data_IF_521229533629
#
_entry.id   IF_521229533629
#
_cell.length_a   1.000
_cell.length_b   1.000
_cell.length_c   1.000
_cell.angle_alpha   90.00
_cell.angle_beta   90.00
_cell.angle_gamma   90.00
#
_symmetry.space_group_name_H-M   'P 1'
#
loop_
_entity.id
_entity.type
_entity.pdbx_description
1 polymer ?
#
# COMPACT_ATOMS: atom_id res chain seq x y z
N UNK A 1 21.48 4.65 -2.28
CA UNK A 1 21.66 4.93 -0.46
C UNK A 1 20.46 3.69 -0.62
N UNK A 2 21.33 3.10 0.95
CA UNK A 2 20.35 1.80 1.15
C UNK A 2 19.33 1.82 1.48
N UNK A 3 18.29 1.07 0.97
CA UNK A 3 16.82 0.78 0.71
C UNK A 3 16.53 -1.00 1.34
N UNK A 4 15.03 -1.25 2.00
CA UNK A 4 14.59 -2.14 2.43
C UNK A 4 13.25 -2.28 1.08
N UNK A 5 12.92 -3.59 0.31
CA UNK A 5 12.18 -3.89 -0.27
C UNK A 5 11.25 -4.96 0.78
N UNK A 6 9.64 -4.96 1.01
CA UNK A 6 9.11 -5.96 1.39
C UNK A 6 7.80 -6.87 0.23
N UNK A 7 8.21 -7.99 -0.12
CA UNK A 7 7.00 -8.67 -0.81
C UNK A 7 6.56 -10.36 -0.45
N UNK A 8 5.43 -10.30 -0.42
CA UNK A 8 4.83 -11.25 0.04
C UNK A 8 4.58 -12.37 -1.05
N UNK A 9 5.07 -13.35 -1.30
CA UNK A 9 4.62 -14.25 -2.42
C UNK A 9 3.32 -15.50 -2.25
N UNK A 10 2.68 -15.69 -2.94
CA UNK A 10 1.54 -16.64 -3.08
C UNK A 10 2.01 -17.88 -3.86
N UNK A 11 3.13 -17.53 -4.40
CA UNK A 11 2.98 -18.84 -5.75
C UNK A 11 3.50 -19.91 -4.90
N UNK A 12 3.43 -20.83 -5.35
CA UNK A 12 3.20 -22.24 -5.06
C UNK A 12 4.67 -22.89 -5.20
N UNK A 13 5.11 -22.82 -6.16
CA UNK A 13 6.20 -22.73 -6.57
C UNK A 13 7.33 -22.17 -5.99
N UNK A 14 8.49 -22.74 -5.04
CA UNK A 14 9.54 -21.87 -4.76
C UNK A 14 10.84 -22.30 -5.88
N UNK A 15 10.62 -23.36 -6.52
CA UNK A 15 11.98 -23.16 -7.19
C UNK A 15 11.31 -21.79 -8.04
N UNK A 16 10.58 -20.90 -8.13
CA UNK A 16 10.47 -19.78 -9.20
C UNK A 16 11.10 -18.48 -8.07
N UNK A 17 11.19 -19.34 -6.79
CA UNK A 17 12.19 -17.33 -6.31
C UNK A 17 13.61 -17.44 -6.74
N UNK A 18 14.06 -19.26 -6.60
CA UNK A 18 15.64 -19.50 -6.85
C UNK A 18 15.78 -19.35 -8.38
N UNK A 19 14.92 -19.35 -9.86
CA UNK A 19 15.03 -19.03 -10.92
C UNK A 19 15.31 -17.91 -10.81
N UNK A 20 14.23 -16.73 -10.81
CA UNK A 20 14.17 -15.52 -10.67
C UNK A 20 15.43 -14.70 -10.19
N UNK A 21 16.07 -15.34 -9.15
CA UNK A 21 17.53 -14.36 -8.75
C UNK A 21 18.76 -15.51 -9.71
N UNK A 22 18.58 -16.40 -10.24
CA UNK A 22 19.70 -17.08 -10.82
C UNK A 22 19.92 -16.78 -12.47
N UNK A 23 18.55 -16.23 -12.78
CA UNK A 23 18.78 -16.08 -14.52
C UNK A 23 18.40 -14.93 -14.60
N UNK A 24 18.59 -14.55 -15.91
CA UNK A 24 17.99 -12.86 -16.07
C UNK A 24 16.44 -12.89 -16.41
N UNK A 25 16.02 -11.63 -16.71
CA UNK A 25 15.02 -11.38 -16.33
C UNK A 25 14.37 -9.94 -17.34
N UNK A 26 13.40 -10.17 -18.45
CA UNK A 26 13.11 -8.42 -19.08
C UNK A 26 12.51 -7.83 -17.97
N UNK A 27 13.19 -6.58 -18.19
CA UNK A 27 12.76 -5.65 -17.34
C UNK A 27 11.51 -5.19 -16.77
N UNK A 28 10.59 -4.93 -17.78
CA UNK A 28 9.18 -4.68 -18.53
C UNK A 28 7.95 -5.77 -18.47
N UNK A 29 8.26 -6.88 -18.51
CA UNK A 29 7.72 -7.81 -18.36
C UNK A 29 8.07 -9.05 -17.81
N UNK A 30 9.20 -8.91 -16.43
CA UNK A 30 9.30 -9.81 -15.71
C UNK A 30 9.53 -11.42 -16.28
N UNK A 31 9.77 -11.32 -17.46
CA UNK A 31 9.70 -12.82 -17.74
C UNK A 31 10.93 -13.30 -18.17
N UNK A 32 10.71 -14.59 -17.54
CA UNK A 32 12.70 -15.51 -17.57
C UNK A 32 13.73 -14.46 -19.20
N UNK A 33 14.74 -14.42 -19.74
CA UNK A 33 15.26 -13.63 -20.68
C UNK A 33 16.01 -15.20 -21.68
N UNK A 34 15.50 -15.54 -22.74
CA UNK A 34 16.22 -17.15 -23.46
C UNK A 34 17.18 -16.62 -24.02
N UNK A 35 18.10 -17.95 -24.18
CA UNK A 35 18.61 -17.75 -25.40
C UNK A 35 18.50 -18.14 -27.06
N UNK A 36 18.83 -17.93 -27.91
CA UNK A 36 18.93 -18.53 -29.16
C UNK A 36 18.31 -19.78 -29.25
N UNK A 37 18.39 -20.46 -28.35
CA UNK A 37 18.22 -21.61 -27.99
C UNK A 37 16.85 -22.14 -27.62
N UNK A 38 16.31 -21.17 -26.64
CA UNK A 38 15.28 -21.23 -26.03
C UNK A 38 15.59 -22.03 -24.40
N UNK A 39 16.68 -21.36 -24.00
CA UNK A 39 17.39 -22.14 -22.70
C UNK A 39 17.13 -20.50 -21.61
N UNK A 40 17.07 -20.58 -20.29
CA UNK A 40 17.60 -19.68 -19.37
C UNK A 40 19.08 -19.13 -19.34
N UNK A 41 19.21 -18.02 -19.41
CA UNK A 41 20.08 -17.19 -19.45
C UNK A 41 20.68 -16.95 -18.02
N UNK A 42 21.59 -17.62 -17.44
CA UNK A 42 22.02 -17.17 -15.78
C UNK A 42 22.53 -15.96 -15.66
N UNK A 43 22.19 -15.42 -14.48
CA UNK A 43 23.34 -14.27 -14.12
C UNK A 43 24.54 -14.02 -14.08
N UNK A 44 25.37 -13.26 -14.28
CA UNK A 44 26.45 -13.23 -13.94
C UNK A 44 27.02 -12.66 -12.92
N UNK A 45 28.13 -13.02 -12.00
CA UNK A 45 28.65 -12.87 -10.80
C UNK A 45 27.39 -12.83 -9.12
N UNK A 46 26.84 -13.71 -9.20
CA UNK A 46 25.49 -13.23 -8.17
C UNK A 46 26.47 -14.68 -7.37
N UNK A 47 25.85 -14.15 -5.83
CA UNK A 47 26.20 -15.38 -4.62
C UNK A 47 25.34 -15.80 -4.31
N UNK A 48 24.94 -17.07 -3.90
CA UNK A 48 23.63 -17.64 -3.30
C UNK A 48 23.99 -18.37 -2.12
N UNK A 49 23.26 -18.32 -0.97
CA UNK A 49 23.78 -19.17 0.10
C UNK A 49 22.05 -19.60 0.79
N UNK A 50 22.05 -20.74 1.69
CA UNK A 50 20.69 -21.61 2.03
C UNK A 50 20.94 -21.28 3.36
N UNK A 51 20.08 -21.15 4.30
CA UNK A 51 19.83 -21.46 5.55
C UNK A 51 19.30 -21.68 6.36
N UNK A 52 19.14 -22.76 7.05
CA UNK A 52 18.14 -24.04 7.36
C UNK A 52 17.79 -25.10 6.87
N UNK A 53 17.97 -25.16 5.84
CA UNK A 53 17.34 -26.26 4.69
C UNK A 53 18.41 -27.55 4.74
N UNK A 54 18.80 -27.47 6.00
CA UNK A 54 19.88 -28.99 5.83
C UNK A 54 20.22 -29.87 4.96
N UNK A 55 20.96 -29.04 4.70
CA UNK A 55 21.67 -29.52 3.21
C UNK A 55 21.03 -29.43 1.70
N UNK A 56 19.75 -29.41 1.70
CA UNK A 56 18.50 -29.72 0.90
C UNK A 56 18.60 -28.37 -0.02
N UNK A 57 17.82 -28.31 -1.11
CA UNK A 57 17.26 -27.19 -2.11
C UNK A 57 16.21 -26.29 -1.08
N UNK A 58 16.21 -25.18 -0.93
CA UNK A 58 15.05 -24.53 -0.36
C UNK A 58 13.70 -24.64 -1.00
N UNK A 59 13.48 -24.75 -2.27
CA UNK A 59 12.33 -25.70 -2.39
C UNK A 59 12.02 -26.50 -1.76
N UNK A 60 12.31 -27.83 -2.20
CA UNK A 60 12.47 -29.07 -1.43
C UNK A 60 12.26 -28.89 -0.07
N UNK A 61 13.09 -27.95 0.73
CA UNK A 61 12.73 -27.95 2.25
C UNK A 61 11.62 -27.43 2.56
N UNK A 62 11.06 -26.31 2.05
CA UNK A 62 10.22 -25.33 1.99
C UNK A 62 8.82 -26.30 2.44
N UNK A 63 8.49 -27.15 0.84
CA UNK A 63 7.97 -27.97 0.67
C UNK A 63 7.65 -29.52 1.22
N UNK A 64 8.92 -29.86 2.44
CA UNK A 64 8.99 -31.07 3.37
C UNK A 64 8.07 -30.47 4.56
N UNK A 65 9.06 -29.09 5.00
CA UNK A 65 8.33 -28.53 5.93
C UNK A 65 6.44 -27.75 6.44
N UNK A 66 6.18 -27.25 5.30
CA UNK A 66 4.94 -27.11 4.95
C UNK A 66 3.84 -28.42 4.72
N UNK A 67 4.18 -29.51 4.14
CA UNK A 67 3.68 -30.90 4.68
C UNK A 67 3.42 -31.30 5.89
N UNK A 68 4.80 -31.26 6.75
CA UNK A 68 5.00 -31.38 8.29
C UNK A 68 3.85 -30.55 9.25
N UNK A 69 3.83 -29.70 8.95
CA UNK A 69 3.16 -28.84 9.61
C UNK A 69 1.77 -28.12 8.59
N UNK A 70 1.20 -29.09 7.51
CA UNK A 70 0.05 -28.60 7.17
C UNK A 70 -0.30 -27.06 7.18
N UNK A 71 0.66 -26.55 6.30
CA UNK A 71 0.55 -25.14 6.19
C UNK A 71 0.44 -25.32 4.78
N UNK A 72 0.18 -23.28 3.84
CA UNK A 72 0.46 -23.03 2.96
C UNK A 72 0.11 -23.89 1.65
N UNK A 73 -1.05 -24.79 1.88
CA UNK A 73 -1.83 -25.87 0.76
C UNK A 73 -2.85 -24.69 0.21
N UNK A 74 -3.68 -23.93 0.85
CA UNK A 74 -4.37 -22.70 -0.33
C UNK A 74 -3.56 -22.22 -1.44
N UNK A 75 -4.29 -21.17 -1.96
CA UNK A 75 -3.50 -20.36 -3.01
C UNK A 75 -3.56 -18.85 -2.59
N UNK A 76 -4.38 -18.71 -1.49
CA UNK A 76 -4.17 -17.20 -0.92
C UNK A 76 -3.60 -17.37 0.32
N UNK A 77 -2.63 -18.58 0.39
CA UNK A 77 -1.47 -18.43 1.61
C UNK A 77 -0.74 -17.75 1.08
N UNK A 78 -0.05 -17.00 1.91
CA UNK A 78 1.60 -16.40 1.68
C UNK A 78 2.31 -17.27 1.99
N UNK A 79 3.18 -17.92 1.16
CA UNK A 79 3.96 -19.07 1.05
C UNK A 79 5.36 -18.75 1.12
N UNK A 80 5.69 -18.05 0.86
CA UNK A 80 7.48 -16.54 1.04
C UNK A 80 7.10 -15.68 1.50
N UNK A 81 8.30 -14.88 2.09
CA UNK A 81 8.27 -13.40 1.73
C UNK A 81 10.09 -13.28 1.73
N UNK A 82 9.68 -12.27 0.76
CA UNK A 82 11.42 -11.53 -0.14
C UNK A 82 11.44 -10.18 -0.02
N UNK A 83 12.74 -9.99 1.09
CA UNK A 83 12.99 -9.08 1.54
C UNK A 83 14.79 -8.72 0.51
N UNK A 84 14.36 -7.20 -0.12
CA UNK A 84 15.77 -6.67 -0.97
C UNK A 84 16.45 -5.79 0.13
N UNK A 85 17.17 -5.94 -0.35
CA UNK A 85 18.52 -4.59 0.82
C UNK A 85 19.32 -4.22 -0.52
N UNK A 86 18.88 -3.14 -1.17
CA UNK A 86 19.70 -2.47 -2.00
C UNK A 86 20.65 -1.12 -1.51
N UNK A 87 21.86 -1.52 -1.86
CA UNK A 87 22.62 -0.43 -1.24
C UNK A 87 22.87 0.66 -2.28
N UNK A 88 23.71 1.64 -1.90
CA UNK A 88 24.01 2.54 -2.80
C UNK A 88 25.01 2.86 -4.02
N UNK A 89 24.91 2.73 -4.67
CA UNK A 89 25.87 2.60 -6.51
C UNK A 89 27.64 3.16 -5.92
N UNK A 90 27.17 3.93 -5.13
CA UNK A 90 28.39 4.77 -4.84
C UNK A 90 29.38 4.01 -3.33
N UNK A 91 28.74 3.04 -2.71
CA UNK A 91 29.20 2.60 -1.59
C UNK A 91 30.30 1.37 -2.16
N UNK A 92 30.35 0.84 -3.40
CA UNK A 92 31.37 -0.04 -4.14
C UNK A 92 32.79 0.92 -4.25
N UNK A 93 32.51 1.85 -5.29
CA UNK A 93 34.08 3.05 -4.84
C UNK A 93 34.23 3.32 -3.64
N UNK A 94 33.39 4.23 -3.19
CA UNK A 94 33.81 5.22 -2.61
C UNK A 94 33.52 4.18 -0.49
N UNK A 95 33.26 3.38 -0.37
CA UNK A 95 33.08 3.00 1.30
C UNK A 95 33.57 1.02 0.79
N UNK A 96 34.02 0.93 -0.70
CA UNK A 96 34.61 -1.11 -0.92
C UNK A 96 33.31 -1.76 -0.40
N UNK A 97 32.44 -2.08 -0.91
CA UNK A 97 31.27 -2.53 -0.70
C UNK A 97 31.78 -3.68 -1.89
N UNK A 98 31.78 -4.74 -1.69
CA UNK A 98 31.95 -5.80 -2.64
C UNK A 98 30.46 -6.59 -2.56
N UNK A 99 30.19 -7.90 -3.35
CA UNK A 99 29.30 -8.69 -3.67
C UNK A 99 29.40 -9.32 -2.86
N UNK A 100 30.65 -9.81 -2.22
CA UNK A 100 30.77 -11.04 -1.10
C UNK A 100 30.71 -9.89 0.22
N UNK A 101 30.68 -9.17 0.14
CA UNK A 101 30.98 -8.25 1.39
C UNK A 101 29.26 -8.23 1.92
N UNK A 102 28.47 -7.58 0.49
CA UNK A 102 26.82 -7.45 0.86
C UNK A 102 26.41 -9.07 1.03
N UNK A 103 26.79 -10.04 0.44
CA UNK A 103 26.29 -10.93 0.92
C UNK A 103 26.52 -11.64 2.26
N UNK A 104 27.66 -11.55 2.82
CA UNK A 104 28.21 -11.44 4.31
C UNK A 104 27.06 -10.89 5.37
N UNK A 105 26.43 -9.51 4.58
CA UNK A 105 25.88 -8.66 5.12
C UNK A 105 24.14 -9.24 5.50
N UNK A 106 24.04 -9.69 3.94
CA UNK A 106 22.57 -10.44 3.90
C UNK A 106 22.63 -11.21 4.90
N UNK A 107 23.54 -12.71 5.12
CA UNK A 107 23.91 -13.66 5.70
C UNK A 107 23.28 -13.56 7.31
N UNK A 108 23.88 -12.27 7.83
CA UNK A 108 23.96 -11.70 9.16
C UNK A 108 22.57 -11.39 9.38
N UNK A 109 22.08 -10.57 8.68
CA UNK A 109 21.02 -9.94 8.40
C UNK A 109 19.61 -11.16 8.82
N UNK A 110 19.45 -11.71 7.80
CA UNK A 110 19.28 -13.06 7.88
C UNK A 110 18.55 -13.92 9.23
N UNK A 111 19.71 -14.23 9.94
CA UNK A 111 20.26 -15.11 10.87
C UNK A 111 19.37 -14.37 12.04
N UNK A 112 19.86 -13.10 12.35
CA UNK A 112 19.44 -11.92 13.46
C UNK A 112 18.16 -12.01 13.19
N UNK A 113 17.42 -11.65 12.15
CA UNK A 113 16.10 -11.27 12.33
C UNK A 113 15.00 -12.64 11.75
N UNK A 114 15.62 -12.91 10.75
CA UNK A 114 14.41 -14.28 10.67
C UNK A 114 15.17 -15.64 11.03
N UNK A 115 15.33 -15.69 12.29
CA UNK A 115 15.82 -17.17 13.46
C UNK A 115 14.68 -18.07 12.97
N UNK A 116 15.47 -19.72 12.38
CA UNK A 116 14.26 -20.66 12.30
C UNK A 116 13.20 -20.46 11.11
N UNK A 117 13.36 -19.28 10.43
CA UNK A 117 12.86 -19.86 9.20
C UNK A 117 14.30 -20.30 8.36
N UNK A 118 13.60 -21.45 7.07
CA UNK A 118 14.43 -21.64 5.79
C UNK A 118 14.39 -20.08 4.55
N UNK A 119 15.69 -20.32 4.46
CA UNK A 119 16.30 -19.01 4.22
C UNK A 119 16.74 -19.24 2.70
N UNK A 120 16.61 -18.51 1.90
CA UNK A 120 17.57 -18.24 0.25
C UNK A 120 18.25 -16.61 0.72
N UNK A 121 19.69 -16.51 0.38
CA UNK A 121 20.27 -15.09 0.27
C UNK A 121 20.92 -15.00 -1.18
N UNK A 122 20.03 -14.05 -2.00
CA UNK A 122 21.00 -14.05 -3.09
C UNK A 122 21.64 -12.46 -3.10
N UNK A 123 22.86 -12.69 -3.59
CA UNK A 123 23.42 -11.19 -3.66
C UNK A 123 23.91 -10.87 -5.06
N UNK A 124 23.28 -9.72 -6.08
CA UNK A 124 23.99 -9.60 -7.70
C UNK A 124 24.49 -8.00 -7.62
N UNK A 125 25.17 -7.89 -8.09
CA UNK A 125 26.08 -6.81 -8.86
C UNK A 125 25.34 -5.70 -9.49
N UNK A 126 24.45 -6.32 -10.82
CA UNK A 126 23.43 -5.54 -11.09
C UNK A 126 22.29 -5.18 -11.00
N UNK A 127 22.24 -3.87 -9.97
CA UNK A 127 20.95 -2.94 -9.79
C UNK A 127 20.09 -3.03 -11.15
N UNK A 128 18.81 -2.89 -10.92
CA UNK A 128 17.99 -3.25 -12.20
C UNK A 128 18.18 -2.20 -13.10
N UNK A 129 18.00 -2.09 -13.98
CA UNK A 129 18.50 -0.99 -15.12
C UNK A 129 19.77 -0.99 -15.74
N UNK A 130 20.82 -2.06 -14.87
CA UNK A 130 22.75 -1.84 -15.17
C UNK A 130 23.05 -0.74 -14.33
N UNK A 131 22.05 -0.45 -13.01
CA UNK A 131 22.21 0.92 -12.16
C UNK A 131 23.61 0.83 -11.49
N UNK A 132 23.70 -0.73 -11.58
CA UNK A 132 25.23 -0.77 -11.09
C UNK A 132 25.12 -1.16 -9.45
N UNK A 133 23.82 -1.16 -9.04
CA UNK A 133 23.69 -0.86 -7.37
C UNK A 133 23.61 -2.46 -6.86
N UNK A 134 24.84 -3.04 -5.68
CA UNK A 134 24.73 -4.19 -4.97
C UNK A 134 23.57 -4.04 -4.51
N UNK A 135 22.97 -5.63 -4.54
CA UNK A 135 21.77 -5.63 -3.85
C UNK A 135 21.62 -7.00 -3.14
N UNK A 136 21.18 -7.35 -2.00
CA UNK A 136 21.13 -8.40 -1.67
C UNK A 136 19.08 -9.00 -1.19
N UNK A 137 18.81 -10.03 -1.98
CA UNK A 137 17.50 -10.52 -1.95
C UNK A 137 17.97 -11.69 -0.49
N UNK A 138 16.46 -11.66 0.46
CA UNK A 138 16.42 -12.65 1.48
C UNK A 138 14.89 -13.15 1.29
N UNK A 139 14.63 -14.25 0.45
CA UNK A 139 13.65 -15.23 0.99
C UNK A 139 13.63 -15.87 2.06
N UNK A 140 12.54 -16.10 2.57
CA UNK A 140 11.97 -16.80 3.91
C UNK A 140 10.85 -17.54 3.33
N UNK A 141 10.80 -18.37 3.70
CA UNK A 141 9.69 -19.64 3.86
C UNK A 141 8.79 -18.82 4.95
N UNK A 142 7.50 -18.64 4.23
CA UNK A 142 6.18 -17.87 5.29
C UNK A 142 6.35 -18.79 6.95
N UNK A 143 6.88 -20.37 6.84
CA UNK A 143 6.69 -21.01 7.72
C UNK A 143 8.12 -20.70 8.95
N UNK A 144 8.02 -20.79 10.52
CA UNK A 144 9.10 -21.48 10.99
C UNK A 144 9.02 -22.72 11.28
N UNK A 145 10.57 -23.13 11.34
CA UNK A 145 10.63 -24.79 11.53
C UNK A 145 11.15 -24.98 12.91
N UNK A 146 11.52 -24.09 13.62
CA UNK A 146 11.97 -24.39 15.00
C UNK A 146 11.13 -23.13 15.85
N UNK A 147 11.15 -23.53 17.49
CA UNK A 147 11.00 -22.55 18.21
C UNK A 147 12.21 -21.20 18.37
N UNK A 148 12.18 -20.00 18.35
CA UNK A 148 12.77 -19.14 18.65
C UNK A 148 12.90 -18.34 19.66
N UNK A 149 13.76 -17.28 20.21
CA UNK A 149 13.28 -16.22 21.09
C UNK A 149 12.64 -14.99 20.65
N UNK A 150 12.00 -14.48 21.29
CA UNK A 150 10.75 -13.52 21.05
C UNK A 150 11.50 -12.56 20.47
N UNK A 151 11.65 -11.99 19.63
CA UNK A 151 12.55 -10.94 18.94
C UNK A 151 11.36 -9.37 19.16
N UNK A 152 12.34 -8.72 19.21
CA UNK A 152 11.49 -6.79 19.23
C UNK A 152 10.48 -6.86 18.11
N UNK A 153 10.39 -7.32 17.66
CA UNK A 153 9.65 -6.88 16.13
C UNK A 153 8.45 -7.96 16.15
N UNK A 154 8.36 -9.04 17.05
CA UNK A 154 7.30 -10.09 17.28
C UNK A 154 6.14 -9.32 18.26
N UNK A 155 4.83 -9.85 17.77
CA UNK A 155 3.98 -8.94 18.69
C UNK A 155 3.21 -9.98 19.29
N UNK A 156 3.49 -11.21 18.95
CA UNK A 156 2.04 -12.66 19.43
C UNK A 156 3.09 -13.35 19.89
N UNK A 157 2.96 -14.37 20.88
CA UNK A 157 3.54 -15.46 21.36
C UNK A 157 3.17 -16.74 20.59
N UNK A 158 2.91 -16.98 19.31
CA UNK A 158 2.78 -17.50 18.06
C UNK A 158 4.10 -17.12 17.25
N UNK A 159 4.21 -15.93 17.57
CA UNK A 159 6.01 -15.64 16.06
C UNK A 159 6.52 -16.10 16.45
N UNK A 160 7.12 -16.73 17.61
CA UNK A 160 8.12 -17.62 18.20
C UNK A 160 7.88 -19.25 17.93
N UNK A 161 6.72 -19.92 17.34
CA UNK A 161 6.97 -21.44 17.58
C UNK A 161 6.64 -22.16 16.36
N UNK A 162 7.50 -23.09 15.83
CA UNK A 162 7.73 -24.14 15.62
C UNK A 162 6.50 -23.93 14.53
N UNK A 163 6.02 -23.62 13.00
CA UNK A 163 5.04 -24.10 12.26
C UNK A 163 3.87 -23.10 12.23
N UNK A 164 4.55 -21.94 13.07
CA UNK A 164 3.45 -20.68 12.79
C UNK A 164 4.36 -19.76 11.95
N UNK A 165 3.71 -18.67 11.13
CA UNK A 165 3.34 -18.27 10.00
C UNK A 165 4.49 -16.63 10.49
N UNK A 166 6.10 -16.44 9.36
CA UNK A 166 5.88 -15.06 9.62
C UNK A 166 4.83 -13.79 9.20
N UNK A 167 5.07 -12.85 10.12
CA UNK A 167 3.97 -11.78 9.89
C UNK A 167 5.04 -10.58 10.04
N UNK A 168 4.68 -10.04 8.62
CA UNK A 168 5.22 -8.61 8.29
C UNK A 168 4.63 -7.81 8.48
N UNK A 169 4.06 -7.42 10.12
CA UNK A 169 3.22 -6.24 10.28
C UNK A 169 4.08 -4.76 9.83
N UNK A 170 3.52 -3.74 10.21
CA UNK A 170 4.22 -2.42 9.60
C UNK A 170 4.88 -2.27 10.52
N UNK A 171 4.92 -2.70 12.64
CA UNK A 171 6.20 -2.16 13.40
C UNK A 171 7.07 -3.21 12.79
N UNK A 172 6.78 -4.55 12.44
CA UNK A 172 8.28 -5.05 12.36
C UNK A 172 9.11 -4.48 10.83
N UNK A 173 8.03 -4.15 9.19
CA UNK A 173 8.96 -3.37 8.59
C UNK A 173 9.62 -2.39 9.23
N UNK A 174 9.11 -1.60 10.01
CA UNK A 174 9.97 -0.45 10.41
C UNK A 174 11.36 -0.51 11.30
N UNK A 175 11.00 -1.94 12.37
CA UNK A 175 12.20 -2.58 13.06
C UNK A 175 13.20 -2.95 11.82
N UNK A 176 13.06 -3.40 10.43
CA UNK A 176 14.04 -3.70 9.83
C UNK A 176 14.76 -2.81 8.88
N UNK A 177 13.63 -1.91 9.24
CA UNK A 177 14.20 -0.51 8.26
C UNK A 177 15.05 0.11 8.89
N UNK A 178 15.08 0.38 10.51
CA UNK A 178 16.21 0.82 11.66
C UNK A 178 17.24 -0.05 11.77
N UNK A 179 16.90 -1.80 11.44
CA UNK A 179 17.93 -2.71 11.45
C UNK A 179 19.02 -2.51 10.34
N UNK A 180 18.60 -2.45 8.84
CA UNK A 180 19.19 -1.87 7.77
C UNK A 180 19.69 -0.76 8.08
N UNK A 181 19.21 0.56 8.74
CA UNK A 181 19.86 1.88 8.65
C UNK A 181 21.54 1.49 9.88
N UNK A 182 21.15 0.64 11.13
CA UNK A 182 21.87 0.71 12.01
C UNK A 182 23.48 -0.47 11.25
N UNK A 183 22.93 -1.44 10.14
CA UNK A 183 23.80 -2.45 9.72
C UNK A 183 25.22 -1.17 8.64
N UNK A 184 24.51 -0.74 7.93
CA UNK A 184 25.19 0.54 7.24
C UNK A 184 25.42 1.56 7.91
N UNK A 185 25.70 1.81 9.25
CA UNK A 185 26.05 3.11 9.42
C UNK A 185 26.84 2.62 10.26
N UNK A 186 26.98 1.00 11.08
CA UNK A 186 28.48 0.32 11.66
C UNK A 186 29.18 0.08 10.39
N UNK A 187 28.62 -0.28 9.52
CA UNK A 187 29.52 -0.78 8.06
C UNK A 187 30.02 0.59 6.99
N UNK A 188 30.05 1.87 7.98
CA UNK A 188 30.44 3.01 6.92
C UNK A 188 29.59 3.50 5.50
N UNK A 189 28.17 2.88 4.98
CA UNK A 189 27.38 2.81 3.91
C UNK A 189 27.15 4.02 3.80
N UNK A 190 26.01 4.22 2.92
CA UNK A 190 25.54 5.22 2.90
C UNK A 190 24.09 4.76 2.64
N UNK A 191 23.74 5.65 3.95
CA UNK A 191 21.98 5.57 4.54
C UNK A 191 21.30 6.72 3.64
N UNK A 192 20.20 6.68 3.88
CA UNK A 192 19.02 7.14 3.88
C UNK A 192 18.08 6.81 4.67
N UNK A 193 17.20 8.04 5.22
CA UNK A 193 16.22 8.02 6.62
C UNK A 193 14.99 6.73 5.83
N UNK A 194 14.79 5.70 6.21
CA UNK A 194 13.70 4.76 5.75
C UNK A 194 12.77 4.66 6.50
N UNK A 195 12.80 5.59 7.86
CA UNK A 195 11.74 5.60 8.65
C UNK A 195 10.84 6.51 8.78
N UNK A 196 11.11 7.72 7.74
CA UNK A 196 10.84 8.54 7.21
C UNK A 196 10.17 8.46 5.78
N UNK A 197 9.41 9.71 5.88
CA UNK A 197 8.61 9.69 4.40
C UNK A 197 9.89 10.42 3.72
N UNK A 198 10.02 10.04 2.11
CA UNK A 198 10.83 10.92 1.30
C UNK A 198 10.37 12.40 1.17
N UNK A 199 11.26 13.40 0.89
CA UNK A 199 11.09 15.04 0.68
C UNK A 199 10.49 15.28 -0.22
N UNK A 200 10.48 14.34 -1.59
CA UNK A 200 10.26 13.87 -2.77
C UNK A 200 9.58 12.18 -2.89
N UNK A 201 8.54 11.97 -2.87
CA UNK A 201 7.94 10.64 -3.06
C UNK A 201 7.55 10.17 -4.21
N UNK A 202 8.67 9.24 -5.29
CA UNK A 202 8.39 8.98 -5.90
C UNK A 202 7.80 7.13 -5.75
N UNK A 203 6.95 7.11 -6.43
CA UNK A 203 6.42 5.63 -6.03
C UNK A 203 7.22 4.61 -7.30
N UNK A 204 6.97 3.50 -6.70
CA UNK A 204 7.31 2.12 -8.49
C UNK A 204 6.50 2.21 -9.00
N UNK A 205 4.94 2.55 -9.16
CA UNK A 205 4.08 2.48 -10.24
C UNK A 205 4.23 4.04 -10.77
N UNK A 206 4.95 5.15 -10.28
CA UNK A 206 5.22 6.38 -10.88
C UNK A 206 6.15 6.04 -11.44
N UNK A 207 7.24 5.59 -11.44
CA UNK A 207 8.85 5.54 -11.82
C UNK A 207 8.17 4.86 -13.24
N UNK A 208 8.18 3.72 -12.85
CA UNK A 208 7.57 2.66 -14.26
C UNK A 208 6.56 3.30 -15.49
N UNK A 209 5.41 3.88 -14.89
CA UNK A 209 5.04 5.25 -15.66
C UNK A 209 5.21 6.14 -16.17
N UNK A 210 6.60 7.20 -15.44
CA UNK A 210 7.76 7.74 -15.96
C UNK A 210 8.25 7.13 -17.20
N UNK A 211 8.98 5.71 -17.06
CA UNK A 211 9.94 4.96 -17.69
C UNK A 211 8.70 4.57 -18.96
N UNK A 212 7.53 3.88 -18.95
CA UNK A 212 7.14 3.49 -20.23
C UNK A 212 6.60 4.80 -20.73
N UNK A 213 6.49 5.60 -20.13
CA UNK A 213 5.71 7.48 -20.91
C UNK A 213 7.14 7.28 -21.90
N UNK A 214 8.27 7.73 -21.03
CA UNK A 214 9.28 8.17 -21.94
C UNK A 214 9.58 7.17 -23.30
N UNK A 215 9.66 5.92 -23.16
CA UNK A 215 10.10 5.26 -24.46
C UNK A 215 8.61 5.18 -25.19
N UNK A 216 7.57 5.60 -25.11
CA UNK A 216 6.61 5.66 -25.72
C UNK A 216 6.96 7.15 -26.31
N UNK A 217 7.31 8.10 -26.10
CA UNK A 217 7.60 9.87 -26.24
C UNK A 217 8.75 9.42 -27.33
N UNK A 218 9.67 9.04 -26.53
CA UNK A 218 10.86 8.10 -27.61
C UNK A 218 10.79 7.69 -28.93
N UNK A 219 9.71 7.08 -29.20
CA UNK A 219 9.34 6.01 -30.34
C UNK A 219 8.25 6.75 -31.08
N UNK A 220 7.62 7.64 -30.22
CA UNK A 220 6.94 8.81 -31.24
C UNK A 220 8.00 10.35 -31.58
N UNK A 221 8.88 10.43 -31.18
CA UNK A 221 10.13 10.88 -31.45
C UNK A 221 11.10 10.70 -32.94
N UNK A 222 11.37 9.21 -32.61
CA UNK A 222 12.28 8.94 -33.53
C UNK A 222 11.98 9.13 -35.31
N UNK A 223 10.77 9.28 -35.56
CA UNK A 223 10.58 9.91 -37.28
C UNK A 223 10.86 11.12 -37.32
N UNK A 224 10.66 12.20 -36.37
CA UNK A 224 10.53 13.94 -36.43
C UNK A 224 12.66 13.70 -36.52
N UNK A 225 13.06 13.29 -35.32
CA UNK A 225 14.62 13.43 -35.57
C UNK A 225 15.13 12.60 -36.95
N UNK A 226 14.75 11.27 -37.50
CA UNK A 226 15.22 10.71 -38.29
C UNK A 226 15.13 11.99 -40.06
N UNK A 227 14.30 12.56 -40.00
CA UNK A 227 13.47 13.91 -40.54
C UNK A 227 14.10 14.92 -40.00
N UNK A 228 14.95 15.09 -39.13
CA UNK A 228 15.62 16.39 -39.04
C UNK A 228 14.95 17.55 -38.29
N UNK A 229 13.71 17.10 -37.76
CA UNK A 229 12.85 17.81 -37.02
C UNK A 229 13.32 17.63 -35.98
N UNK A 230 13.35 19.01 -34.49
CA UNK A 230 13.38 18.88 -33.21
C UNK A 230 12.26 19.25 -32.67
N UNK A 231 12.16 17.56 -31.88
CA UNK A 231 10.58 17.73 -31.49
C UNK A 231 10.60 18.52 -30.21
N UNK A 232 9.34 18.75 -29.96
CA UNK A 232 8.90 20.34 -29.02
C UNK A 232 9.01 19.17 -27.71
N UNK A 233 9.15 18.36 -27.66
CA UNK A 233 9.01 17.49 -25.70
C UNK A 233 10.07 16.26 -26.00
N UNK A 234 11.15 16.53 -25.62
CA UNK A 234 12.14 14.98 -25.68
C UNK A 234 11.95 14.71 -24.20
N UNK A 235 11.55 14.75 -22.55
CA UNK A 235 11.20 14.47 -21.57
C UNK A 235 9.89 14.56 -21.36
N UNK A 236 9.46 13.31 -20.76
CA UNK A 236 8.43 12.96 -20.21
C UNK A 236 8.30 12.87 -19.18
N UNK A 237 7.17 13.57 -18.23
CA UNK A 237 6.76 13.85 -17.21
C UNK A 237 5.58 13.60 -16.68
N UNK A 238 5.44 13.12 -15.59
CA UNK A 238 4.24 12.13 -14.65
C UNK A 238 3.18 13.43 -14.28
N UNK A 239 2.05 13.05 -14.15
CA UNK A 239 1.21 14.52 -14.06
C UNK A 239 1.86 14.85 -12.34
N UNK A 240 1.92 14.18 -11.59
CA UNK A 240 2.22 14.31 -10.00
C UNK A 240 3.76 14.65 -10.32
N UNK A 241 5.05 14.81 -10.83
CA UNK A 241 5.88 15.38 -11.17
C UNK A 241 5.94 16.77 -11.27
N UNK A 242 4.86 17.03 -12.48
CA UNK A 242 4.73 18.42 -13.00
C UNK A 242 3.78 19.00 -11.89
N UNK A 243 3.45 18.60 -11.01
CA UNK A 243 2.40 19.28 -9.86
C UNK A 243 3.59 19.43 -8.46
N UNK A 244 4.48 18.77 -8.35
CA UNK A 244 5.39 18.84 -7.35
C UNK A 244 6.70 20.35 -8.13
N UNK A 245 6.22 20.34 -9.32
CA UNK A 245 7.31 21.62 -9.60
C UNK A 245 6.21 23.09 -9.49
N UNK A 246 4.87 22.81 -9.95
CA UNK A 246 4.42 23.74 -9.69
C UNK A 246 4.13 24.35 -8.15
N UNK A 247 4.06 23.45 -7.34
CA UNK A 247 4.30 23.43 -6.06
C UNK A 247 5.38 24.15 -5.59
N UNK A 248 6.27 23.70 -6.16
CA UNK A 248 7.76 24.12 -5.52
C UNK A 248 8.25 25.26 -6.09
N UNK A 249 7.54 25.96 -7.58
CA UNK A 249 7.25 27.60 -8.00
C UNK A 249 6.27 28.34 -7.53
N UNK A 250 4.92 27.63 -6.47
CA UNK A 250 4.42 28.80 -5.63
C UNK A 250 5.22 28.85 -4.25
N UNK A 251 5.58 27.77 -3.82
CA UNK A 251 6.22 27.72 -2.67
C UNK A 251 7.86 28.79 -2.42
N UNK A 252 8.30 29.43 -3.51
CA UNK A 252 9.48 29.90 -4.22
C UNK A 252 8.92 31.60 -3.65
N UNK A 253 7.20 31.78 -3.96
CA UNK A 253 7.50 33.12 -3.78
C UNK A 253 6.55 33.30 -2.43
N UNK A 254 5.63 32.73 -2.38
CA UNK A 254 4.42 32.68 -1.80
C UNK A 254 5.11 32.76 -0.12
N UNK A 255 4.48 34.13 0.59
CA UNK A 255 4.90 34.09 1.75
C UNK A 255 3.85 33.84 3.11
N UNK A 256 2.47 33.45 2.32
CA UNK A 256 1.27 33.00 3.09
C UNK A 256 0.23 32.01 2.24
N UNK A 257 -0.83 31.54 2.98
CA UNK A 257 -0.68 30.38 2.58
C UNK A 257 -2.10 30.68 1.72
N UNK A 258 -2.83 31.91 1.96
CA UNK A 258 -4.01 32.30 0.67
C UNK A 258 -3.16 32.75 -0.16
N UNK A 259 -2.26 33.52 -0.07
CA UNK A 259 -0.92 33.39 -1.53
C UNK A 259 -0.70 32.56 -2.07
N UNK A 260 -0.23 31.39 -1.83
CA UNK A 260 0.11 30.03 -2.08
C UNK A 260 -0.92 29.33 -3.06
N UNK A 261 -2.03 29.27 -2.00
CA UNK A 261 -3.52 28.66 -3.00
C UNK A 261 -3.82 29.51 -4.14
N UNK A 262 -3.75 31.32 -4.11
CA UNK A 262 -3.94 31.89 -5.30
C UNK A 262 -3.13 31.51 -6.39
N UNK A 263 -1.64 31.55 -6.26
CA UNK A 263 -0.40 30.96 -7.29
C UNK A 263 -1.14 29.51 -7.80
N UNK A 264 -1.35 28.92 -6.90
CA UNK A 264 -1.91 27.18 -7.63
C UNK A 264 -2.83 27.39 -8.67
N UNK A 265 -3.80 28.12 -8.14
CA UNK A 265 -5.37 28.41 -8.68
C UNK A 265 -5.17 28.97 -10.22
N UNK A 266 -4.26 30.07 -9.93
CA UNK A 266 -4.10 30.71 -11.38
C UNK A 266 -3.98 29.34 -12.42
N UNK A 267 -2.81 28.29 -12.14
CA UNK A 267 -2.27 27.26 -12.63
C UNK A 267 -3.50 25.71 -12.82
N UNK A 268 -4.29 26.08 -12.69
CA UNK A 268 -5.60 25.62 -12.17
C UNK A 268 -5.77 24.31 -11.08
N UNK A 269 -4.85 24.46 -10.13
CA UNK A 269 -5.07 23.44 -9.09
C UNK A 269 -5.55 24.17 -7.95
N UNK A 270 -6.51 23.48 -7.17
CA UNK A 270 -7.07 24.00 -6.06
C UNK A 270 -6.82 23.04 -5.43
N UNK A 271 -6.44 23.75 -3.66
CA UNK A 271 -5.53 23.22 -2.54
C UNK A 271 -6.95 22.68 -1.83
N UNK A 272 -6.89 21.79 -1.56
CA UNK A 272 -8.11 21.55 0.03
C UNK A 272 -7.32 20.67 0.98
N UNK A 273 -7.47 21.62 2.42
CA UNK A 273 -6.89 21.28 3.89
C UNK A 273 -8.41 20.22 4.44
N UNK A 274 -8.12 18.85 4.49
CA UNK A 274 -9.02 18.20 5.07
C UNK A 274 -8.37 17.57 6.47
N UNK A 275 -8.96 17.32 7.85
CA UNK A 275 -8.13 16.67 9.03
C UNK A 275 -6.94 16.91 9.14
N UNK A 276 -5.95 17.82 8.68
CA UNK A 276 -5.05 18.68 8.86
C UNK A 276 -3.81 18.27 7.65
N UNK A 277 -4.86 17.83 6.42
CA UNK A 277 -3.57 17.01 5.60
C UNK A 277 -3.82 17.77 4.31
N UNK A 278 -3.49 18.39 3.66
CA UNK A 278 -3.21 18.99 1.71
C UNK A 278 -3.35 17.88 0.84
N UNK A 279 -4.53 18.56 0.06
CA UNK A 279 -4.60 17.81 -1.01
C UNK A 279 -4.60 18.76 -2.02
N UNK A 280 -4.31 18.17 -3.55
CA UNK A 280 -4.11 19.01 -4.46
C UNK A 280 -5.12 18.48 -5.63
N UNK A 281 -6.04 19.11 -6.15
CA UNK A 281 -6.95 18.80 -7.85
C UNK A 281 -6.61 19.66 -8.71
N UNK A 282 -5.46 19.10 -9.27
CA UNK A 282 -5.43 18.99 -11.05
C UNK A 282 -6.28 19.36 -11.99
N UNK A 283 -6.36 20.22 -12.93
CA UNK A 283 -7.50 20.32 -13.60
C UNK A 283 -7.71 18.69 -14.49
N UNK A 284 -6.32 18.03 -14.56
CA UNK A 284 -6.75 16.73 -15.45
C UNK A 284 -7.68 15.76 -14.58
N UNK A 285 -7.67 16.26 -13.30
CA UNK A 285 -8.11 15.03 -12.28
C UNK A 285 -9.39 14.94 -11.34
N UNK A 286 -10.77 14.02 -11.67
CA UNK A 286 -11.67 14.43 -10.65
C UNK A 286 -11.67 13.88 -8.92
N UNK A 287 -10.28 13.17 -8.76
CA UNK A 287 -9.65 13.21 -7.16
C UNK A 287 -8.28 13.88 -6.76
N UNK A 288 -8.83 14.43 -5.90
CA UNK A 288 -7.07 15.21 -5.63
C UNK A 288 -5.52 14.26 -5.20
N UNK A 289 -4.79 14.76 -5.31
CA UNK A 289 -3.78 13.95 -4.96
C UNK A 289 -3.68 14.67 -3.66
N UNK A 290 -3.32 13.55 -2.91
CA UNK A 290 -2.89 14.04 -1.38
C UNK A 290 -1.62 14.17 -1.00
N UNK A 291 -1.18 15.08 -0.05
CA UNK A 291 0.09 15.45 -0.23
C UNK A 291 1.25 14.40 0.41
N UNK A 292 0.77 13.72 1.02
CA UNK A 292 1.85 12.53 1.32
C UNK A 292 2.25 11.60 0.44
N UNK A 293 1.56 11.68 -0.73
CA UNK A 293 2.04 10.75 -2.13
C UNK A 293 3.09 11.45 -3.14
N UNK A 294 2.71 12.68 -3.05
CA UNK A 294 3.83 13.41 -3.42
C UNK A 294 5.64 13.69 -3.17
N UNK A 295 4.83 13.43 -1.18
CA UNK A 295 6.87 13.69 -0.45
C UNK A 295 6.03 14.59 0.79
N UNK A 296 7.20 14.77 1.55
CA UNK A 296 7.46 15.15 3.08
C UNK A 296 7.25 17.03 2.83
N UNK A 297 7.86 17.47 1.69
CA UNK A 297 8.37 18.58 1.54
C UNK A 297 6.93 19.35 1.10
N UNK A 298 5.60 18.57 0.77
CA UNK A 298 4.19 18.79 0.35
C UNK A 298 3.37 18.84 1.29
N UNK A 299 3.85 18.02 2.55
CA UNK A 299 2.80 17.91 3.92
C UNK A 299 2.39 19.60 4.27
N UNK A 300 1.50 19.44 5.22
CA UNK A 300 0.86 20.77 5.98
C UNK A 300 1.79 21.59 6.39
N UNK A 301 2.46 20.95 7.60
CA UNK A 301 3.63 21.46 8.20
C UNK A 301 4.88 21.56 7.40
N UNK A 302 5.24 21.42 6.55
CA UNK A 302 6.86 21.70 5.71
C UNK A 302 5.82 22.95 4.95
N UNK A 303 4.89 22.61 3.96
CA UNK A 303 4.39 24.24 3.68
C UNK A 303 4.29 25.12 4.22
N UNK A 304 3.77 25.18 5.41
CA UNK A 304 3.86 25.88 6.28
C UNK A 304 5.05 26.90 6.95
N UNK A 305 5.75 26.00 7.20
CA UNK A 305 7.15 26.26 7.37
C UNK A 305 7.89 27.03 6.01
N UNK A 306 8.16 26.84 5.17
CA UNK A 306 8.45 27.41 3.72
C UNK A 306 7.70 28.43 3.97
N UNK A 307 6.19 28.77 4.10
CA UNK A 307 5.83 29.88 4.43
C UNK A 307 6.04 30.85 4.87
N UNK A 308 6.33 30.50 6.52
CA UNK A 308 7.04 31.34 7.37
C UNK A 308 8.19 31.64 7.63
N UNK A 309 8.85 31.01 6.68
CA UNK A 309 10.31 30.97 6.27
C UNK A 309 10.30 32.49 5.45
N UNK A 310 9.57 32.47 4.66
CA UNK A 310 9.40 33.36 3.14
C UNK A 310 8.60 34.72 4.09
N UNK A 311 7.97 35.16 4.64
CA UNK A 311 7.39 36.18 5.43
C UNK A 311 7.87 36.48 6.24
N UNK A 312 9.38 35.93 7.33
CA UNK A 312 10.47 36.41 7.95
C UNK A 312 11.37 36.63 6.77
N UNK A 313 12.06 36.98 5.60
CA UNK A 313 12.97 37.12 4.47
C UNK A 313 12.08 38.06 3.84
N UNK A 314 10.74 38.67 3.89
CA UNK A 314 10.63 39.76 3.19
C UNK A 314 10.69 39.35 1.68
N UNK A 315 10.37 38.55 1.06
CA UNK A 315 9.93 38.24 0.11
C UNK A 315 8.87 38.24 -0.26
N UNK A 316 8.84 39.94 -0.82
CA UNK A 316 8.00 40.87 -1.12
C UNK A 316 7.72 40.99 -2.58
N UNK A 317 6.89 40.17 -3.69
CA UNK A 317 6.54 40.79 -4.87
C UNK A 317 5.28 41.16 -5.00
N UNK A 318 5.03 42.51 -5.34
CA UNK A 318 3.87 43.31 -5.70
C UNK A 318 2.33 42.44 -5.77
N UNK A 319 1.64 42.37 -4.79
CA UNK A 319 0.20 41.97 -5.09
C UNK A 319 -0.46 43.44 -5.54
N UNK A 320 -1.00 43.33 -7.13
CA UNK A 320 -2.25 44.22 -6.88
C UNK A 320 -3.78 44.05 -6.13
N UNK A 321 -4.22 44.98 -5.51
CA UNK A 321 -5.39 44.59 -4.33
C UNK A 321 -6.66 44.81 -5.47
N UNK A 322 -7.09 43.69 -5.41
CA UNK A 322 -8.55 43.87 -6.73
C UNK A 322 -9.44 42.61 -5.56
N UNK A 323 -8.93 41.94 -4.62
CA UNK A 323 -9.94 40.35 -3.56
C UNK A 323 -10.08 41.09 -2.27
N UNK A 324 -9.69 41.95 -1.77
CA UNK A 324 -10.33 42.27 -0.92
C UNK A 324 -11.73 43.08 -0.09
N UNK A 325 -11.92 43.54 -1.84
CA UNK A 325 -13.44 44.26 -1.80
C UNK A 325 -14.55 43.16 -2.41
N UNK A 326 -13.97 41.89 -2.65
CA UNK A 326 -15.07 40.48 -2.56
C UNK A 326 -15.80 40.15 -1.12
N UNK A 327 -14.80 40.36 -0.38
CA UNK A 327 -14.73 39.86 1.29
C UNK A 327 -15.96 40.55 1.94
N UNK A 328 -15.87 42.06 2.05
CA UNK A 328 -16.46 42.93 2.21
C UNK A 328 -17.98 43.11 1.84
N UNK A 329 -18.12 42.94 0.41
CA UNK A 329 -19.51 42.79 0.12
C UNK A 329 -20.79 42.06 0.56
N UNK A 330 -19.92 40.41 0.89
CA UNK A 330 -20.54 39.48 1.55
C UNK A 330 -21.41 39.69 2.98
N UNK A 331 -20.35 40.04 3.72
CA UNK A 331 -20.53 40.59 4.86
C UNK A 331 -21.63 41.45 5.59
N UNK A 332 -22.81 42.29 4.60
CA UNK A 332 -23.64 43.08 5.25
C UNK A 332 -25.03 42.85 4.61
N UNK A 333 -25.14 41.83 4.42
CA UNK A 333 -26.78 41.15 4.18
C UNK A 333 -27.36 40.42 5.74
N UNK A 334 -27.95 41.39 6.36
CA UNK A 334 -28.53 40.88 8.01
C UNK A 334 -29.39 39.73 7.66
N UNK A 335 -29.79 39.06 8.22
CA UNK A 335 -30.80 37.43 8.86
C UNK A 335 -31.29 38.36 9.56
N UNK A 336 -32.92 38.19 9.67
CA UNK A 336 -34.36 38.63 10.54
C UNK A 336 -33.85 37.48 11.66
N UNK A 337 -33.81 38.12 12.86
CA UNK A 337 -33.96 37.24 14.02
C UNK A 337 -35.83 37.00 14.05
N UNK A 338 -35.73 35.69 14.51
CA UNK A 338 -36.70 34.75 15.26
C UNK A 338 -36.13 33.96 16.63
N UNK A 339 -37.01 34.88 17.74
CA UNK A 339 -36.72 34.42 19.10
C UNK A 339 -36.38 33.00 19.72
N UNK A 340 -35.57 32.75 20.37
CA UNK A 340 -35.97 32.18 20.96
C UNK A 340 -37.27 31.76 22.20
N UNK A 341 -37.09 30.37 22.42
CA UNK A 341 -37.94 29.76 23.31
C UNK A 341 -37.75 28.27 23.98
N UNK A 342 -36.85 28.48 24.74
CA UNK A 342 -35.95 27.38 25.45
C UNK A 342 -36.72 26.43 26.51
N UNK A 343 -35.87 25.16 26.68
CA UNK A 343 -35.95 24.39 27.81
C UNK A 343 -34.82 22.91 27.20
N UNK A 344 -34.00 23.40 27.96
CA UNK A 344 -33.70 22.43 29.49
C UNK A 344 -32.72 21.36 29.49
N UNK A 345 -32.05 21.58 29.87
CA UNK A 345 -30.40 20.23 30.04
C UNK A 345 -31.56 18.27 30.19
N UNK A 346 -30.68 18.04 29.32
CA UNK A 346 -30.40 16.44 29.99
C UNK A 346 -28.93 15.49 29.20
N UNK A 347 -28.84 15.42 30.43
CA UNK A 347 -27.57 14.56 29.99
C UNK A 347 -27.82 12.93 29.61
N UNK A 348 -27.65 12.68 28.27
CA UNK A 348 -27.93 11.39 27.68
C UNK A 348 -26.72 10.91 27.76
N UNK A 349 -26.74 9.37 28.90
CA UNK A 349 -25.74 8.63 28.34
C UNK A 349 -25.59 8.22 26.81
N UNK A 350 -24.15 8.19 26.62
CA UNK A 350 -23.75 7.28 25.68
C UNK A 350 -24.15 6.09 25.47
N UNK A 351 -24.90 5.61 24.68
CA UNK A 351 -25.89 4.39 24.08
C UNK A 351 -24.85 3.58 23.44
N UNK A 352 -23.21 2.79 23.65
CA UNK A 352 -22.55 2.43 22.76
C UNK A 352 -22.90 2.25 21.49
N UNK A 353 -22.21 3.06 20.06
CA UNK A 353 -22.12 2.19 19.19
C UNK A 353 -21.63 0.77 18.97
N UNK A 354 -22.72 -0.02 19.05
CA UNK A 354 -22.38 -1.41 18.25
C UNK A 354 -22.37 -1.35 17.42
N UNK A 355 -20.99 -1.14 16.41
CA UNK A 355 -20.51 -2.06 15.36
C UNK A 355 -20.98 -2.64 14.93
N UNK A 356 -21.57 -3.37 13.85
CA UNK A 356 -22.66 -4.52 13.74
C UNK A 356 -20.88 -5.43 13.12
N UNK A 357 -20.85 -6.67 13.23
CA UNK A 357 -19.76 -7.74 13.55
C UNK A 357 -19.68 -8.06 11.84
N UNK A 358 -17.94 -7.71 11.59
CA UNK A 358 -17.84 -7.76 10.01
C UNK A 358 -18.00 -8.98 9.37
N UNK A 359 -18.69 -10.03 10.01
CA UNK A 359 -19.14 -11.32 9.64
C UNK A 359 -20.88 -11.33 9.44
N UNK A 360 -21.52 -10.80 10.14
CA UNK A 360 -23.05 -10.69 9.58
C UNK A 360 -23.31 -10.08 8.44
N UNK A 361 -24.25 -10.95 7.98
CA UNK A 361 -24.93 -10.46 6.87
C UNK A 361 -25.49 -9.20 6.68
N UNK A 362 -25.03 -8.07 6.30
CA UNK A 362 -26.35 -6.92 5.85
C UNK A 362 -26.75 -6.70 4.83
N UNK A 363 -27.82 -5.32 5.39
CA UNK A 363 -29.12 -5.35 4.20
C UNK A 363 -28.71 -4.96 2.90
N UNK A 364 -29.12 -4.97 1.61
CA UNK A 364 -28.82 -5.30 0.58
C UNK A 364 -28.57 -3.06 0.40
N UNK A 365 -28.08 -2.39 -0.37
CA UNK A 365 -28.83 -1.19 -0.59
C UNK A 365 -29.56 -0.77 -1.56
N UNK A 366 -30.41 0.11 -1.47
CA UNK A 366 -30.96 0.02 -2.74
C UNK A 366 -30.10 1.38 -3.61
N UNK A 367 -30.01 1.03 -4.94
CA UNK A 367 -29.05 1.91 -5.38
C UNK A 367 -29.94 3.08 -5.67
N UNK A 368 -30.82 2.65 -6.63
CA UNK A 368 -32.18 3.58 -6.80
C UNK A 368 -32.34 5.18 -6.42
N UNK A 369 -33.37 4.65 -5.27
CA UNK A 369 -32.87 5.95 -3.93
C UNK A 369 -32.00 6.44 -3.87
N UNK A 370 -30.93 5.23 -3.63
CA UNK A 370 -29.17 6.38 -2.99
C UNK A 370 -28.72 7.47 -4.42
N UNK A 371 -29.24 6.88 -5.53
CA UNK A 371 -28.81 7.73 -6.66
C UNK A 371 -30.16 8.95 -6.74
N UNK A 372 -31.00 8.71 -6.19
CA UNK A 372 -31.69 9.85 -6.55
C UNK A 372 -31.55 10.82 -4.93
N UNK A 373 -31.11 10.57 -3.86
CA UNK A 373 -30.90 11.09 -2.86
C UNK A 373 -29.16 11.73 -3.41
N UNK A 374 -28.82 12.09 -4.85
CA UNK A 374 -27.95 12.48 -4.97
C UNK A 374 -26.06 12.06 -4.34
N UNK A 375 -25.77 10.73 -4.52
CA UNK A 375 -25.11 9.71 -4.83
C UNK A 375 -24.41 9.95 -5.88
N UNK A 376 -22.92 10.13 -5.86
CA UNK A 376 -22.09 9.35 -7.39
C UNK A 376 -22.11 8.07 -8.09
N UNK A 377 -21.41 8.05 -8.79
CA UNK A 377 -21.34 6.89 -9.75
C UNK A 377 -20.09 5.95 -9.05
N UNK A 378 -19.47 6.78 -8.47
CA UNK A 378 -18.59 5.57 -7.74
C UNK A 378 -19.38 4.90 -6.74
N UNK A 379 -20.25 5.85 -5.80
CA UNK A 379 -21.00 5.50 -4.51
C UNK A 379 -22.38 3.90 -5.98
N UNK A 380 -22.79 4.10 -6.52
CA UNK A 380 -23.15 3.15 -7.39
C UNK A 380 -22.19 1.99 -7.50
N UNK A 381 -21.14 2.31 -8.45
CA UNK A 381 -19.86 0.81 -8.41
C UNK A 381 -19.80 0.14 -6.98
N UNK A 382 -19.85 0.84 -5.81
CA UNK A 382 -19.51 0.85 -4.39
C UNK A 382 -20.58 -0.68 -4.33
N UNK A 383 -22.06 0.14 -4.25
CA UNK A 383 -23.39 -0.15 -4.00
C UNK A 383 -23.57 -1.92 -4.69
N UNK A 384 -23.29 -1.60 -6.07
CA UNK A 384 -23.55 -3.08 -6.58
C UNK A 384 -22.10 -3.92 -6.67
N UNK A 385 -21.05 -3.66 -5.88
CA UNK A 385 -19.95 -4.67 -5.40
C UNK A 385 -21.08 -5.21 -4.36
N UNK A 386 -20.96 -4.03 -3.13
CA UNK A 386 -21.16 -4.55 -1.84
C UNK A 386 -23.26 -5.60 -1.32
N UNK A 387 -23.76 -4.97 -2.89
CA UNK A 387 -24.67 -6.24 -2.60
C UNK A 387 -24.39 -7.77 -3.28
N UNK A 388 -23.38 -7.49 -4.25
CA UNK A 388 -23.08 -8.89 -4.71
C UNK A 388 -22.48 -9.73 -3.77
N UNK A 389 -22.05 -9.08 -2.85
CA UNK A 389 -20.87 -9.72 -1.95
C UNK A 389 -22.09 -10.19 -0.86
N UNK A 390 -23.13 -9.47 -0.19
CA UNK A 390 -24.15 -10.11 0.41
C UNK A 390 -24.67 -10.71 -0.09
N UNK A 391 -25.18 -10.58 -1.51
CA UNK A 391 -26.21 -11.74 -1.71
C UNK A 391 -25.11 -13.04 -1.62
N UNK A 392 -24.14 -13.24 -2.07
CA UNK A 392 -23.19 -14.41 -1.66
C UNK A 392 -23.12 -14.84 -0.65
N UNK A 393 -23.00 -14.09 0.25
CA UNK A 393 -22.79 -14.28 1.50
C UNK A 393 -24.04 -14.94 2.24
N UNK A 394 -25.48 -14.77 1.73
CA UNK A 394 -26.69 -14.83 2.16
C UNK A 394 -27.01 -16.74 1.45
N UNK A 395 -26.51 -16.53 -0.30
CA UNK A 395 -26.66 -17.94 -0.59
C UNK A 395 -25.74 -19.18 0.28
N UNK A 396 -24.36 -18.80 0.68
CA UNK A 396 -23.51 -19.51 1.30
C UNK A 396 -24.26 -20.15 2.36
N UNK A 397 -25.10 -19.10 3.25
CA UNK A 397 -25.54 -19.67 4.79
C UNK A 397 -26.57 -20.36 4.38
N UNK A 398 -27.29 -20.11 3.40
CA UNK A 398 -28.48 -20.98 3.13
C UNK A 398 -27.85 -22.20 2.78
N UNK A 399 -26.79 -22.76 1.90
CA UNK A 399 -25.69 -23.66 1.35
C UNK A 399 -25.71 -24.32 3.31
N UNK A 400 -25.36 -23.58 3.92
CA UNK A 400 -24.77 -24.29 5.52
C UNK A 400 -25.45 -24.62 6.44
N UNK A 401 -26.42 -24.09 6.14
CA UNK A 401 -28.25 -24.73 6.78
C UNK A 401 -28.94 -25.72 5.66
N UNK A 402 -28.57 -26.10 5.01
CA UNK A 402 -29.71 -27.20 4.10
C UNK A 402 -30.33 -26.37 2.82
N UNK A 403 -30.63 -25.05 2.90
CA UNK A 403 -31.39 -24.25 2.05
C UNK A 403 -31.04 -23.82 0.83
N UNK A 404 -31.95 -24.48 0.14
CA UNK A 404 -31.36 -24.18 -1.71
C UNK A 404 -32.14 -22.77 -2.30
N UNK A 405 -32.86 -22.32 -1.09
CA UNK A 405 -33.71 -21.30 -2.02
C UNK A 405 -34.49 -20.32 -0.65
N UNK A 406 -34.90 -19.22 -0.69
CA UNK A 406 -35.32 -18.59 -0.01
C UNK A 406 -36.90 -19.37 0.50
N UNK A 407 -37.56 -19.53 -0.58
CA UNK A 407 -39.03 -19.99 0.05
C UNK A 407 -38.84 -21.91 0.55
N UNK A 408 -37.70 -22.37 0.44
CA UNK A 408 -37.76 -23.75 0.95
C UNK A 408 -37.84 -23.03 2.48
N UNK A 409 -36.72 -21.88 2.97
CA UNK A 409 -36.81 -21.61 4.27
C UNK A 409 -37.86 -21.44 5.00
N UNK A 410 -38.52 -20.24 4.29
CA UNK A 410 -39.78 -19.91 4.51
C UNK A 410 -41.03 -21.19 4.52
N UNK A 411 -40.88 -22.11 4.02
CA UNK A 411 -41.98 -23.24 3.97
C UNK A 411 -41.11 -24.03 5.15
N UNK A 412 -39.82 -24.25 5.77
CA UNK A 412 -39.53 -25.01 6.92
C UNK A 412 -39.91 -24.40 7.77
N UNK A 413 -39.44 -22.69 7.74
CA UNK A 413 -40.32 -21.90 8.93
C UNK A 413 -41.89 -22.05 9.06
N UNK A 414 -42.44 -21.94 8.17
CA UNK A 414 -43.76 -22.25 8.17
C UNK A 414 -44.38 -23.63 8.80
N UNK A 415 -43.96 -24.93 8.51
CA UNK A 415 -44.33 -25.81 8.80
C UNK A 415 -43.77 -25.67 10.57
N UNK A 416 -42.43 -25.66 10.72
CA UNK A 416 -42.13 -25.35 12.37
C UNK A 416 -43.20 -24.29 13.14
N UNK A 417 -43.40 -23.65 12.58
CA UNK A 417 -44.33 -22.94 13.10
C UNK A 417 -45.87 -23.17 13.52
N UNK A 418 -46.37 -24.03 12.65
CA UNK A 418 -46.96 -25.08 12.92
C UNK A 418 -47.17 -26.25 13.39
N UNK A 419 -46.77 -26.64 13.72
CA UNK A 419 -45.59 -27.86 14.60
C UNK A 419 -45.74 -27.13 16.05
N UNK A 420 -45.20 -25.90 16.34
CA UNK A 420 -44.92 -25.42 17.45
C UNK A 420 -46.72 -25.06 17.75
N UNK A 421 -47.18 -24.71 17.08
CA UNK A 421 -48.88 -24.34 17.52
C UNK A 421 -49.76 -25.39 17.65
N UNK A 422 -49.44 -26.33 16.72
CA UNK A 422 -50.09 -28.02 17.06
C UNK A 422 -49.68 -28.30 18.97
N UNK A 423 -48.69 -28.35 19.23
CA UNK A 423 -47.73 -28.48 20.35
C UNK A 423 -48.34 -27.54 21.78
N UNK A 424 -48.41 -26.23 21.19
CA UNK A 424 -48.77 -25.11 22.12
C UNK A 424 -50.52 -25.84 22.72
N UNK A 425 -51.06 -25.71 21.33
CA UNK A 425 -52.48 -26.14 21.80
C UNK A 425 -52.62 -27.57 22.54
N UNK A 426 -52.00 -28.99 22.49
CA UNK A 426 -51.86 -29.72 23.12
C UNK A 426 -51.50 -29.67 24.26
N UNK A 427 -50.37 -28.72 24.91
CA UNK A 427 -50.45 -28.58 26.24
C UNK A 427 -51.19 -27.33 27.20
N UNK A 428 -52.37 -26.94 25.85
CA UNK A 428 -53.06 -26.02 26.68
C UNK A 428 -54.77 -26.51 26.67
N UNK A 429 -54.69 -28.04 25.91
CA UNK A 429 -55.42 -29.09 25.89
C UNK A 429 -55.63 -29.96 27.33
N UNK A 430 -54.13 -30.72 27.41
CA UNK A 430 -54.05 -30.95 28.49
C UNK A 430 -53.91 -30.34 30.16
N UNK A 431 -54.11 -29.30 30.06
CA UNK A 431 -54.30 -28.45 31.63
C UNK A 431 -55.83 -27.99 31.04
N UNK A 432 -57.01 -28.72 30.16
CA UNK A 432 -58.47 -28.85 30.88
C UNK A 432 -58.86 -29.57 30.74
N UNK A 433 -58.00 -30.78 31.57
CA UNK A 433 -58.98 -32.42 31.35
C UNK A 433 -58.13 -32.56 32.65
N UNK A 434 -57.28 -31.90 33.62
CA UNK A 434 -57.26 -31.93 35.04
C UNK A 434 -57.96 -30.34 35.48
#
# INVERSE_FOLDING_TARGET
MATLKHLGSKNADYGAAEQYLLFEHDEFTMKPVLDENGRLIPREDYRLSTLNCGGEDFAVACMRSNLRYEKNQRREDVKSHHYIISFDPRDGPDNGLTVDRAQALGEQFCKEHFPGHQALVCTHPDGHNHSGNIHVHIVINSLRIEEVPFLPYMDRPADTKAGCKHRCTDAALRYFKSEVMEMCHREGLYQIDLLNGSKNRVTDREYWAQKKGQAALDKQNAPMIAGGITPRQTKFETNKEKLRQTLRKALATAASFDEFSSLLLREGVTVKESRGRLSYLTPDRTKPITARKLGGDFDRTAVLAVLEQNAQRGVTVRYTPQHQAARAAEQTAAIPEYLHAGKGRLQGEKTGKIDPRQDSVQRLVDIEQKMAEGKGKGYERWAKIHNLKQAAKTLTIYQQYGFSSPEQLEAAVATAYQEMRQTSGEVCGEQAVL
#
